data_IF_616907319830
#
_entry.id   IF_616907319830
#
_cell.length_a   1.000
_cell.length_b   1.000
_cell.length_c   1.000
_cell.angle_alpha   90.00
_cell.angle_beta   90.00
_cell.angle_gamma   90.00
#
_symmetry.space_group_name_H-M   'P 1'
#
loop_
_entity.id
_entity.type
_entity.pdbx_description
1 polymer ?
#
# COMPACT_ATOMS: atom_id res chain seq x y z
N UNK A 1 20.33 24.78 79.05
CA UNK A 1 20.51 23.80 79.23
C UNK A 1 19.81 22.80 77.56
N UNK A 2 20.94 22.71 76.60
CA UNK A 2 20.58 22.17 75.20
C UNK A 2 20.87 20.66 74.73
N UNK A 3 19.96 19.65 74.18
CA UNK A 3 20.22 18.76 73.73
C UNK A 3 19.63 17.59 74.01
N UNK A 4 19.01 16.39 72.99
CA UNK A 4 19.27 16.65 71.30
C UNK A 4 18.01 16.03 71.15
N UNK A 5 17.52 16.28 70.06
CA UNK A 5 16.36 15.57 69.08
C UNK A 5 17.57 14.90 67.35
N UNK A 6 17.85 13.89 67.72
CA UNK A 6 18.34 13.30 66.57
C UNK A 6 17.61 13.27 65.07
N UNK A 7 18.00 14.11 64.29
CA UNK A 7 17.24 14.27 62.92
C UNK A 7 17.88 13.22 62.17
N UNK A 8 17.44 12.09 62.13
CA UNK A 8 17.58 10.93 60.94
C UNK A 8 17.60 11.79 59.53
N UNK A 9 18.86 12.08 58.88
CA UNK A 9 19.38 12.53 57.65
C UNK A 9 18.80 11.41 56.69
N UNK A 10 17.67 10.96 55.96
CA UNK A 10 17.36 10.28 54.79
C UNK A 10 18.40 10.76 53.56
N UNK A 11 19.56 10.01 53.41
CA UNK A 11 20.37 10.06 52.13
C UNK A 11 19.68 9.76 51.19
N UNK A 12 19.39 11.00 50.01
CA UNK A 12 18.99 10.90 48.89
C UNK A 12 19.72 10.22 48.06
N UNK A 13 19.34 8.89 47.31
CA UNK A 13 20.09 8.19 46.37
C UNK A 13 20.26 8.53 45.02
N UNK A 14 21.40 8.84 44.39
CA UNK A 14 21.45 9.42 43.01
C UNK A 14 20.59 8.36 41.91
N UNK A 15 19.66 9.50 41.47
CA UNK A 15 18.80 8.55 39.99
C UNK A 15 19.93 8.08 39.15
N UNK A 16 19.44 6.71 38.94
CA UNK A 16 20.72 6.10 37.55
C UNK A 16 20.09 6.99 36.62
N UNK A 17 21.13 7.80 35.40
CA UNK A 17 20.97 8.08 34.56
C UNK A 17 20.42 7.05 33.24
N UNK A 18 19.03 7.83 33.11
CA UNK A 18 18.25 6.72 32.07
C UNK A 18 19.03 6.84 31.07
N UNK A 19 19.03 5.66 30.00
CA UNK A 19 19.92 5.32 29.31
C UNK A 19 19.37 6.02 28.19
N UNK A 20 19.82 7.00 27.62
CA UNK A 20 19.15 7.82 26.31
C UNK A 20 19.59 6.67 25.14
N UNK A 21 18.72 5.68 24.80
CA UNK A 21 18.82 5.11 23.60
C UNK A 21 18.98 6.16 22.34
N UNK A 22 20.30 6.53 21.97
CA UNK A 22 20.20 7.00 20.40
C UNK A 22 20.07 6.44 19.80
N UNK A 23 18.68 6.60 19.34
CA UNK A 23 17.89 6.07 18.42
C UNK A 23 19.04 6.83 17.14
N UNK A 24 20.09 6.40 16.87
CA UNK A 24 20.96 7.20 15.47
C UNK A 24 19.78 7.25 14.05
N UNK A 25 19.17 7.76 13.59
CA UNK A 25 18.62 8.09 12.65
C UNK A 25 19.66 7.50 11.63
N UNK A 26 19.51 6.37 11.81
CA UNK A 26 20.15 5.59 10.17
C UNK A 26 18.86 6.08 9.31
N UNK A 27 18.75 6.96 8.46
CA UNK A 27 17.67 7.35 7.47
C UNK A 27 17.44 6.15 6.67
N UNK A 28 16.28 4.94 6.69
CA UNK A 28 15.93 4.30 5.81
C UNK A 28 16.24 4.15 4.43
N UNK A 29 17.05 4.14 4.32
CA UNK A 29 17.43 3.62 2.53
C UNK A 29 17.19 2.69 2.43
N UNK A 30 15.83 2.62 1.57
CA UNK A 30 14.97 1.12 1.09
C UNK A 30 16.45 0.67 0.64
N UNK A 31 16.95 -0.48 0.46
CA UNK A 31 18.33 -0.70 -0.61
C UNK A 31 17.29 -1.16 -2.05
N UNK A 32 16.37 -1.33 -2.18
CA UNK A 32 15.74 -1.35 -3.57
C UNK A 32 15.17 -0.12 -4.68
N UNK A 33 15.42 1.16 -3.75
CA UNK A 33 15.44 2.13 -4.90
C UNK A 33 14.34 1.92 -6.21
N UNK A 34 12.93 1.15 -5.80
CA UNK A 34 11.68 1.55 -6.57
C UNK A 34 11.19 2.82 -6.67
N UNK A 35 11.21 3.28 -7.32
CA UNK A 35 10.36 4.69 -7.11
C UNK A 35 8.44 3.96 -7.94
N UNK A 36 7.62 4.06 -6.76
CA UNK A 36 6.41 3.14 -6.86
C UNK A 36 5.57 3.73 -7.75
N UNK A 37 6.37 4.72 -8.43
CA UNK A 37 5.43 5.90 -9.40
C UNK A 37 5.02 5.09 -11.03
N UNK A 38 5.96 4.41 -11.10
CA UNK A 38 5.62 3.71 -12.89
C UNK A 38 6.95 2.37 -12.68
N UNK A 39 6.08 1.17 -13.07
CA UNK A 39 6.25 -0.08 -13.32
C UNK A 39 6.15 -0.35 -14.33
N UNK A 40 7.45 -0.89 -15.78
CA UNK A 40 7.48 -0.63 -16.78
C UNK A 40 6.41 -2.21 -17.01
N UNK A 41 5.63 -2.67 -16.59
CA UNK A 41 4.65 -3.66 -17.08
C UNK A 41 2.75 -3.07 -16.45
N UNK A 42 2.74 -2.57 -15.63
CA UNK A 42 1.12 -1.97 -15.55
C UNK A 42 1.36 -0.31 -16.20
N UNK A 43 -0.36 0.01 -16.45
CA UNK A 43 -0.78 0.76 -16.71
C UNK A 43 -0.91 1.96 -16.12
N UNK A 44 -0.45 3.51 -15.86
CA UNK A 44 -1.60 4.16 -15.49
C UNK A 44 -3.05 4.66 -16.02
N UNK A 45 -4.20 4.82 -15.48
CA UNK A 45 -5.38 4.93 -15.77
C UNK A 45 -5.86 6.32 -14.87
N UNK A 46 -6.77 7.30 -15.68
CA UNK A 46 -7.22 7.69 -14.81
C UNK A 46 -8.50 8.35 -15.00
N UNK A 47 -9.74 9.28 -14.62
CA UNK A 47 -10.94 9.28 -14.91
C UNK A 47 -11.47 9.28 -16.33
N UNK A 48 -10.48 10.06 -17.22
CA UNK A 48 -10.99 10.35 -19.12
C UNK A 48 -10.59 9.31 -19.42
N UNK A 49 -9.56 8.48 -19.41
CA UNK A 49 -8.92 7.47 -20.17
C UNK A 49 -9.65 5.95 -19.65
N UNK A 50 -10.16 6.04 -18.50
CA UNK A 50 -10.44 4.57 -17.70
C UNK A 50 -11.66 3.74 -19.05
N UNK A 51 -12.45 4.51 -19.75
CA UNK A 51 -13.52 3.70 -20.31
C UNK A 51 -12.87 2.95 -21.54
N UNK A 52 -11.80 3.80 -22.15
CA UNK A 52 -10.77 3.20 -23.29
C UNK A 52 -10.18 2.23 -22.74
N UNK A 53 -9.31 2.30 -21.84
CA UNK A 53 -8.24 1.48 -21.30
C UNK A 53 -8.80 0.41 -20.59
N UNK A 54 -9.68 0.46 -19.86
CA UNK A 54 -10.38 -0.59 -19.05
C UNK A 54 -12.14 -1.23 -19.64
N UNK A 55 -12.85 -0.36 -20.05
CA UNK A 55 -14.07 -1.11 -20.71
C UNK A 55 -14.06 -1.37 -21.61
N UNK A 56 -13.34 -0.62 -22.69
CA UNK A 56 -13.51 -1.66 -23.99
C UNK A 56 -11.89 -2.20 -24.21
N UNK A 57 -10.88 -2.98 -23.19
CA UNK A 57 -9.90 -3.94 -23.37
C UNK A 57 -10.43 -5.14 -23.69
N UNK A 58 -9.92 -6.07 -24.47
CA UNK A 58 -10.15 -6.88 -25.40
C UNK A 58 -9.70 -8.28 -23.72
N UNK A 59 -8.94 -7.77 -23.21
CA UNK A 59 -8.03 -8.90 -21.94
C UNK A 59 -9.05 -8.05 -20.67
N UNK A 60 -8.92 -9.21 -19.79
CA UNK A 60 -9.28 -8.70 -18.23
C UNK A 60 -8.37 -7.50 -17.96
N UNK A 61 -8.86 -6.80 -17.31
CA UNK A 61 -8.16 -5.43 -16.56
C UNK A 61 -8.24 -5.64 -15.33
N UNK A 62 -7.60 -5.83 -14.50
CA UNK A 62 -7.53 -5.99 -12.85
C UNK A 62 -7.14 -4.22 -12.42
N UNK A 63 -8.04 -3.28 -12.16
CA UNK A 63 -7.48 -2.10 -12.00
C UNK A 63 -7.26 -1.74 -10.14
N UNK A 64 -5.92 -1.49 -9.47
CA UNK A 64 -5.47 -1.24 -8.30
C UNK A 64 -5.74 0.05 -8.19
N UNK A 65 -6.82 0.51 -7.25
CA UNK A 65 -7.60 1.55 -6.73
C UNK A 65 -6.15 2.40 -5.80
N UNK A 66 -5.41 2.68 -5.91
CA UNK A 66 -4.75 2.91 -4.80
C UNK A 66 -4.12 4.72 -4.76
N UNK A 67 -3.62 4.96 -3.26
CA UNK A 67 -2.90 6.67 -3.10
C UNK A 67 -1.51 6.69 -2.45
N UNK A 68 -0.86 7.36 -2.20
CA UNK A 68 0.35 7.66 -1.97
C UNK A 68 0.39 8.03 -0.78
N UNK A 69 -0.29 8.20 0.26
CA UNK A 69 -0.58 8.32 2.14
C UNK A 69 -1.23 6.72 2.16
N UNK A 70 -1.20 5.57 1.32
CA UNK A 70 -1.31 4.46 1.33
C UNK A 70 -0.52 3.02 1.95
N UNK A 71 -0.20 3.20 2.93
CA UNK A 71 1.01 2.27 3.56
C UNK A 71 0.80 0.88 2.81
N UNK A 72 0.07 0.39 3.22
CA UNK A 72 -0.30 -1.11 2.34
C UNK A 72 -0.63 -1.48 0.93
N UNK A 73 -0.84 -0.55 0.62
CA UNK A 73 -0.63 -0.06 -1.37
C UNK A 73 0.96 -0.34 -1.96
N UNK A 74 1.33 0.71 -1.21
CA UNK A 74 3.19 0.49 -1.40
C UNK A 74 3.70 -0.93 -1.11
N UNK A 75 2.93 -1.94 -0.15
CA UNK A 75 3.59 -3.41 -0.70
C UNK A 75 3.12 -4.01 -1.80
N UNK A 76 2.13 -3.66 -2.23
CA UNK A 76 1.13 -4.70 -2.76
C UNK A 76 1.52 -3.95 -4.15
N UNK A 77 1.63 -2.81 -4.68
CA UNK A 77 2.53 -2.29 -5.51
C UNK A 77 3.66 -3.75 -6.50
N UNK A 78 4.77 -3.73 -5.99
CA UNK A 78 5.86 -4.61 -6.35
C UNK A 78 5.15 -6.23 -6.78
N UNK A 79 4.33 -6.79 -5.81
CA UNK A 79 3.62 -7.79 -6.25
C UNK A 79 2.25 -7.82 -7.42
N UNK A 80 2.02 -6.68 -7.66
CA UNK A 80 0.91 -6.60 -8.58
C UNK A 80 1.96 -6.09 -10.26
N UNK A 81 2.69 -5.42 -9.86
CA UNK A 81 4.16 -5.38 -10.87
C UNK A 81 4.52 -6.55 -11.46
N UNK A 82 5.05 -7.78 -10.82
CA UNK A 82 5.51 -9.49 -10.84
C UNK A 82 4.42 -10.08 -11.48
N UNK A 83 3.01 -9.98 -11.19
CA UNK A 83 1.82 -10.41 -11.85
C UNK A 83 1.74 -10.12 -12.89
N UNK A 84 1.70 -8.10 -13.15
CA UNK A 84 1.80 -8.02 -14.56
C UNK A 84 3.28 -8.73 -16.10
N UNK A 85 4.49 -8.94 -15.12
CA UNK A 85 5.22 -9.45 -15.78
C UNK A 85 5.05 -10.90 -16.16
N UNK A 86 4.47 -11.78 -15.38
CA UNK A 86 4.29 -13.04 -15.48
C UNK A 86 3.10 -13.35 -16.26
N UNK A 87 1.93 -12.90 -16.41
CA UNK A 87 0.59 -12.71 -17.16
C UNK A 87 0.27 -11.73 -17.65
N UNK A 88 1.10 -10.47 -18.36
CA UNK A 88 0.76 -9.48 -18.93
C UNK A 88 0.02 -9.93 -20.01
N UNK A 89 0.34 -11.02 -21.12
CA UNK A 89 -0.23 -11.75 -22.01
C UNK A 89 -1.94 -12.02 -21.70
N UNK A 90 -2.63 -12.34 -20.79
CA UNK A 90 -3.74 -12.55 -20.03
C UNK A 90 -4.34 -11.28 -19.66
N UNK A 91 -3.27 -11.19 -18.50
CA UNK A 91 -4.25 -10.04 -17.74
C UNK A 91 -3.47 -8.77 -17.81
N UNK A 92 -4.12 -7.88 -18.02
CA UNK A 92 -3.66 -6.24 -18.11
C UNK A 92 -3.41 -5.49 -16.46
N UNK A 93 -2.89 -5.05 -15.85
CA UNK A 93 -2.82 -4.33 -14.65
C UNK A 93 -2.75 -3.02 -14.78
N UNK A 94 -3.79 -2.25 -14.45
CA UNK A 94 -4.27 -0.76 -14.47
C UNK A 94 -3.79 -0.38 -12.79
N UNK A 95 -3.28 0.71 -12.99
CA UNK A 95 -3.66 1.60 -11.53
C UNK A 95 -3.96 3.20 -11.72
N UNK A 96 -4.66 3.53 -10.89
CA UNK A 96 -5.83 4.58 -10.64
C UNK A 96 -5.46 4.78 -9.42
N UNK A 97 -4.79 6.32 -9.34
CA UNK A 97 -5.28 7.17 -8.16
C UNK A 97 -5.74 7.32 -7.61
N UNK A 98 -6.81 7.59 -6.64
CA UNK A 98 -8.14 7.71 -6.05
C UNK A 98 -8.02 9.07 -5.19
N UNK A 99 -7.03 9.85 -5.54
CA UNK A 99 -6.97 11.42 -5.41
C UNK A 99 -6.72 12.26 -5.99
N UNK A 100 -6.10 11.97 -7.32
CA UNK A 100 -6.14 12.36 -8.84
C UNK A 100 -7.55 11.82 -9.57
N UNK A 101 -8.25 11.05 -9.36
CA UNK A 101 -9.36 10.37 -10.15
C UNK A 101 -10.67 10.14 -9.18
N UNK A 102 -11.07 10.98 -8.41
CA UNK A 102 -12.28 10.78 -7.28
C UNK A 102 -13.42 10.44 -8.13
N UNK A 103 -13.69 10.34 -9.39
CA UNK A 103 -14.87 10.34 -10.45
C UNK A 103 -15.08 8.72 -10.11
N UNK A 104 -14.04 7.95 -10.90
CA UNK A 104 -14.14 6.57 -11.24
C UNK A 104 -14.24 6.37 -9.34
N UNK A 105 -13.57 6.54 -8.69
CA UNK A 105 -13.52 5.97 -7.54
C UNK A 105 -14.70 5.72 -6.78
N UNK A 106 -15.49 6.83 -7.07
CA UNK A 106 -16.78 6.95 -6.58
C UNK A 106 -17.73 5.74 -6.90
N UNK A 107 -17.90 5.64 -8.77
CA UNK A 107 -18.84 5.27 -9.42
C UNK A 107 -18.58 3.89 -8.71
N UNK A 108 -17.36 3.08 -8.84
CA UNK A 108 -16.95 1.85 -7.51
C UNK A 108 -17.23 1.47 -6.63
N UNK A 109 -17.69 2.46 -5.58
CA UNK A 109 -17.72 2.48 -4.92
C UNK A 109 -16.69 2.05 -3.42
N UNK A 110 -15.53 2.72 -3.97
CA UNK A 110 -14.05 2.24 -3.33
C UNK A 110 -14.58 2.97 -1.93
N UNK A 111 -14.34 2.80 -1.22
CA UNK A 111 -14.66 3.22 0.15
C UNK A 111 -13.20 2.87 1.06
N UNK A 112 -12.01 2.09 0.70
CA UNK A 112 -11.17 1.59 1.26
C UNK A 112 -10.34 1.36 0.45
N UNK A 113 -8.74 1.59 0.38
CA UNK A 113 -7.54 1.21 -0.34
C UNK A 113 -6.99 0.30 0.24
N UNK A 114 -6.27 -0.50 -0.14
CA UNK A 114 -5.64 -0.87 -1.77
C UNK A 114 -7.44 -1.37 -2.04
N UNK A 115 -8.20 -1.17 -2.99
CA UNK A 115 -8.99 -1.98 -3.80
C UNK A 115 -9.07 -2.59 -5.09
N UNK A 116 -8.69 -3.79 -5.38
CA UNK A 116 -8.69 -4.28 -6.78
C UNK A 116 -9.92 -4.65 -7.22
N UNK A 117 -9.84 -4.00 -8.61
CA UNK A 117 -11.26 -4.57 -9.49
C UNK A 117 -11.08 -5.30 -10.18
N UNK A 118 -11.17 -6.31 -10.89
CA UNK A 118 -11.26 -6.91 -11.87
C UNK A 118 -12.19 -6.70 -13.00
N UNK A 119 -12.05 -6.62 -14.20
CA UNK A 119 -13.04 -6.09 -15.17
C UNK A 119 -13.08 -7.12 -16.01
N UNK A 120 -13.99 -7.74 -17.19
CA UNK A 120 -13.94 -8.50 -17.92
C UNK A 120 -14.89 -8.38 -19.01
N UNK A 121 -14.91 -7.75 -20.58
CA UNK A 121 -15.63 -7.45 -20.89
C UNK A 121 -16.75 -6.10 -20.77
N UNK A 122 -15.79 -5.29 -19.89
CA UNK A 122 -16.41 -4.27 -19.38
C UNK A 122 -17.26 -3.99 -18.71
N UNK A 123 -17.24 -4.80 -18.06
CA UNK A 123 -18.24 -5.30 -16.59
C UNK A 123 -16.67 -5.80 -15.23
N UNK A 124 -17.57 -5.21 -14.35
CA UNK A 124 -16.56 -5.76 -12.77
C UNK A 124 -17.00 -7.20 -12.58
N UNK A 125 -16.26 -7.69 -12.70
CA UNK A 125 -16.26 -9.52 -12.80
C UNK A 125 -15.68 -10.11 -10.77
N UNK A 126 -14.87 -9.10 -10.45
CA UNK A 126 -14.28 -9.50 -9.11
C UNK A 126 -13.85 -8.52 -8.41
N UNK A 127 -13.93 -8.48 -7.13
CA UNK A 127 -13.54 -7.17 -6.32
C UNK A 127 -13.24 -7.96 -5.22
N UNK A 128 -11.81 -7.44 -4.77
CA UNK A 128 -10.60 -7.59 -3.93
C UNK A 128 -10.30 -6.71 -3.14
N UNK A 129 -11.07 -6.50 -1.69
CA UNK A 129 -10.56 -5.26 -0.91
C UNK A 129 -9.20 -5.85 0.14
N UNK A 130 -8.52 -4.91 0.45
CA UNK A 130 -7.14 -4.79 1.15
C UNK A 130 -6.07 -5.47 0.52
N UNK A 131 -4.83 -5.39 1.34
CA UNK A 131 -3.41 -5.88 0.61
C UNK A 131 -3.25 -7.69 0.94
N UNK A 132 -3.34 -8.00 -0.18
CA UNK A 132 -2.67 -9.77 -0.48
C UNK A 132 -1.59 -9.84 -0.60
N UNK A 133 -0.81 -10.51 -0.73
CA UNK A 133 0.49 -11.17 -0.80
C UNK A 133 0.06 -11.85 -2.36
N UNK A 134 1.14 -12.06 -3.02
CA UNK A 134 1.28 -12.43 -4.60
C UNK A 134 0.18 -13.86 -4.58
N UNK A 135 0.87 -14.89 -3.67
CA UNK A 135 -0.02 -16.61 -4.05
C UNK A 135 -1.53 -16.23 -3.75
N UNK A 136 -2.16 -15.38 -2.95
CA UNK A 136 -3.82 -15.03 -2.75
C UNK A 136 -4.24 -14.34 -3.79
N UNK A 137 -3.21 -13.38 -4.55
CA UNK A 137 -4.05 -12.62 -5.69
C UNK A 137 -3.91 -13.85 -6.75
N UNK A 138 -3.26 -14.40 -6.79
CA UNK A 138 -2.98 -15.36 -8.04
C UNK A 138 -3.93 -16.39 -7.78
N UNK A 139 -4.28 -16.73 -6.52
CA UNK A 139 -5.80 -17.62 -6.03
C UNK A 139 -6.94 -17.06 -6.53
N UNK A 140 -6.76 -15.72 -6.22
CA UNK A 140 -8.25 -14.43 -6.65
C UNK A 140 -8.09 -14.38 -8.31
N UNK A 141 -7.01 -14.47 -9.21
CA UNK A 141 -6.85 -14.44 -10.53
C UNK A 141 -7.26 -15.68 -11.50
N UNK A 142 -7.58 -16.92 -10.40
CA UNK A 142 -7.29 -17.93 -11.16
C UNK A 142 -8.14 -18.16 -12.51
N UNK A 143 -9.41 -17.41 -12.35
CA UNK A 143 -10.14 -17.57 -13.32
C UNK A 143 -9.98 -16.88 -14.60
N UNK A 144 -8.92 -15.95 -15.01
CA UNK A 144 -8.34 -15.25 -15.70
C UNK A 144 -6.84 -15.37 -16.46
N UNK A 145 -6.45 -16.23 -15.22
CA UNK A 145 -4.63 -16.78 -15.68
C UNK A 145 -4.30 -17.90 -16.22
#
# INVERSE_FOLDING_TARGET
MFGRHRRRALARRPGRPRRQHRYRRTAFRNPLGVNVSESKNTITVTDASFADDVLTSDKPVLVDFWAEWCGPCKMVAPVLDEIAAEHGEKLTIAKLDIDANPATARDYQVMSIPTMILFSGGKPAKQIVGAKGKAALLKDLSDVI
#
